data_IF_821247494232
#
_entry.id   IF_821247494232
#
_cell.length_a   1.000
_cell.length_b   1.000
_cell.length_c   1.000
_cell.angle_alpha   90.00
_cell.angle_beta   90.00
_cell.angle_gamma   90.00
#
_symmetry.space_group_name_H-M   'P 1'
#
loop_
_entity.id
_entity.type
_entity.pdbx_description
1 polymer ?
#
# COMPACT_ATOMS: atom_id res chain seq x y z
N UNK A 1 12.19 -11.52 -4.92
CA UNK A 1 11.38 -10.73 -4.78
C UNK A 1 10.74 -11.18 -3.15
N UNK A 2 10.77 -12.66 -2.99
CA UNK A 2 10.84 -13.16 -1.69
C UNK A 2 11.65 -13.00 -0.87
N UNK A 3 13.15 -13.46 -1.23
CA UNK A 3 14.28 -12.86 -0.62
C UNK A 3 14.10 -11.35 -0.29
N UNK A 4 13.98 -10.80 -1.50
CA UNK A 4 14.00 -9.44 -1.06
C UNK A 4 12.70 -8.83 -0.21
N UNK A 5 11.64 -9.58 0.33
CA UNK A 5 10.68 -9.05 0.59
C UNK A 5 10.96 -9.41 2.24
N UNK A 6 11.87 -10.44 2.35
CA UNK A 6 12.56 -11.04 3.54
C UNK A 6 13.65 -9.83 3.98
N UNK A 7 14.81 -9.62 3.95
CA UNK A 7 15.41 -9.38 3.55
C UNK A 7 15.30 -7.08 4.37
N UNK A 8 14.00 -6.63 3.43
CA UNK A 8 13.25 -5.45 3.98
C UNK A 8 12.98 -5.36 5.41
N UNK A 9 12.20 -6.67 5.25
CA UNK A 9 11.15 -6.77 6.60
C UNK A 9 12.32 -6.79 7.72
N UNK A 10 13.14 -7.32 7.40
CA UNK A 10 14.49 -7.99 9.19
C UNK A 10 15.47 -6.46 8.41
N UNK A 11 15.13 -5.75 7.91
CA UNK A 11 16.18 -4.64 8.00
C UNK A 11 15.39 -3.26 8.28
N UNK A 12 14.09 -2.85 8.68
CA UNK A 12 13.65 -1.96 8.74
C UNK A 12 12.72 -1.01 7.82
N UNK A 13 13.10 -1.67 6.38
CA UNK A 13 13.13 -1.03 5.05
C UNK A 13 11.75 -0.61 4.74
N UNK A 14 10.81 0.11 5.82
CA UNK A 14 9.50 0.60 5.41
C UNK A 14 9.03 1.49 4.37
N UNK A 15 10.05 1.70 3.80
CA UNK A 15 10.35 2.65 2.21
C UNK A 15 9.73 1.84 1.06
N UNK A 16 10.55 0.60 0.99
CA UNK A 16 10.36 -0.48 0.12
C UNK A 16 9.14 -1.09 0.28
N UNK A 17 8.71 -1.55 1.66
CA UNK A 17 7.59 -2.13 1.52
C UNK A 17 6.04 -1.30 1.61
N UNK A 18 6.27 0.05 1.77
CA UNK A 18 5.39 1.23 1.58
C UNK A 18 5.22 0.98 0.00
N UNK A 19 6.04 0.67 -0.96
CA UNK A 19 6.25 0.72 -2.54
C UNK A 19 5.73 -0.36 -2.97
N UNK A 20 5.95 -1.55 -2.20
CA UNK A 20 4.90 -2.79 -2.33
C UNK A 20 3.45 -2.51 -2.04
N UNK A 21 3.17 -2.19 -1.18
CA UNK A 21 1.44 -1.84 -0.91
C UNK A 21 1.18 -1.10 -2.19
N UNK A 22 2.31 0.30 -2.24
CA UNK A 22 1.42 0.72 -3.56
C UNK A 22 1.61 0.67 -4.99
N UNK A 23 1.92 -1.33 -5.24
CA UNK A 23 2.24 -1.22 -6.45
C UNK A 23 1.36 -2.37 -6.68
N UNK A 24 0.50 -2.69 -5.68
CA UNK A 24 -0.39 -3.86 -5.51
C UNK A 24 -0.37 -4.97 -4.82
N UNK A 25 1.35 -5.35 -4.07
CA UNK A 25 1.92 -6.49 -3.67
C UNK A 25 1.35 -6.26 -2.07
N UNK A 26 0.70 -5.79 -1.64
CA UNK A 26 0.73 -5.31 -0.25
C UNK A 26 0.03 -7.32 0.55
N UNK A 27 -0.86 -7.87 -0.28
CA UNK A 27 -0.78 -9.05 0.14
C UNK A 27 0.19 -9.98 0.75
N UNK A 28 1.18 -9.83 0.12
CA UNK A 28 2.75 -10.66 0.11
C UNK A 28 2.92 -10.25 2.07
N UNK A 29 2.83 -9.16 2.29
CA UNK A 29 2.75 -8.69 3.90
C UNK A 29 2.40 -9.07 4.49
N UNK A 30 1.01 -9.66 4.40
CA UNK A 30 0.01 -10.16 5.48
C UNK A 30 0.42 -11.69 6.21
N UNK A 31 0.34 -11.49 7.35
CA UNK A 31 0.76 -12.44 8.09
C UNK A 31 2.10 -12.31 9.13
N UNK A 32 2.90 -11.90 8.00
CA UNK A 32 4.55 -11.92 8.39
C UNK A 32 4.71 -11.54 9.77
N UNK A 33 4.03 -10.60 10.52
CA UNK A 33 4.51 -9.86 11.80
C UNK A 33 4.99 -10.60 12.97
N UNK A 34 5.08 -12.13 12.89
CA UNK A 34 5.64 -13.15 13.81
C UNK A 34 7.36 -13.58 13.51
N UNK A 35 7.58 -12.83 12.43
CA UNK A 35 8.77 -13.44 11.64
C UNK A 35 10.00 -12.03 11.77
N UNK A 36 9.15 -10.92 12.55
CA UNK A 36 9.78 -9.80 12.68
C UNK A 36 10.39 -9.33 13.95
N UNK A 37 11.42 -8.49 13.93
CA UNK A 37 12.25 -8.06 15.33
C UNK A 37 12.18 -6.93 15.42
N UNK A 38 12.34 -6.03 14.00
CA UNK A 38 12.49 -4.90 13.60
C UNK A 38 11.47 -3.91 13.95
N UNK A 39 11.16 -2.87 14.86
CA UNK A 39 10.17 -2.53 15.44
C UNK A 39 9.42 -1.38 14.32
N UNK A 40 11.14 -1.13 13.25
CA UNK A 40 9.87 -0.28 12.85
C UNK A 40 8.96 -1.19 11.32
N UNK A 41 9.74 -2.42 11.17
CA UNK A 41 8.76 -3.07 10.23
C UNK A 41 7.50 -3.66 11.22
N UNK A 42 7.42 -4.17 12.25
CA UNK A 42 6.70 -4.36 12.57
C UNK A 42 5.48 -3.12 13.09
N UNK A 43 6.23 -1.87 13.32
CA UNK A 43 4.72 -1.24 13.64
C UNK A 43 4.21 -0.45 11.96
N UNK A 44 4.75 -0.64 10.51
CA UNK A 44 4.71 -0.85 9.21
C UNK A 44 3.38 -1.98 9.59
N UNK A 45 3.96 -2.90 9.51
CA UNK A 45 2.91 -4.41 9.38
C UNK A 45 1.13 -4.30 10.30
N UNK A 46 1.52 -3.49 11.51
CA UNK A 46 0.34 -3.26 12.28
C UNK A 46 -0.85 -2.58 11.69
N UNK A 47 -0.16 -1.99 10.83
CA UNK A 47 -0.53 -0.10 10.19
C UNK A 47 -1.28 -0.69 8.52
N UNK A 48 -0.45 -1.56 8.15
CA UNK A 48 -0.85 -2.13 6.98
C UNK A 48 -2.52 -2.67 6.37
N UNK A 49 -3.24 -3.17 7.15
CA UNK A 49 -4.74 -3.30 6.85
C UNK A 49 -5.36 -2.01 6.53
N UNK A 50 -5.03 -0.93 7.33
CA UNK A 50 -5.40 0.21 7.37
C UNK A 50 -5.23 1.45 6.09
N UNK A 51 -3.18 0.86 5.66
CA UNK A 51 -3.08 1.33 4.36
C UNK A 51 -3.70 1.11 3.41
N UNK A 52 -3.97 -0.23 3.55
CA UNK A 52 -4.61 -0.83 1.89
C UNK A 52 -6.03 -0.30 2.07
N UNK A 53 -6.57 -0.73 3.33
CA UNK A 53 -7.86 0.17 2.77
C UNK A 53 -8.03 1.63 2.58
N UNK A 54 -7.10 2.31 3.16
CA UNK A 54 -6.98 4.05 2.29
C UNK A 54 -6.74 3.83 0.63
N UNK A 55 -5.79 2.85 0.17
CA UNK A 55 -5.62 2.55 -0.92
C UNK A 55 -6.79 2.50 -1.83
N UNK A 56 -7.46 1.27 -1.36
CA UNK A 56 -9.30 0.79 -2.19
C UNK A 56 -9.96 2.12 -1.70
N UNK A 57 -10.06 2.93 -0.73
CA UNK A 57 -10.86 4.06 -0.52
C UNK A 57 -10.76 4.63 -2.22
N UNK A 58 -9.09 5.22 -2.12
CA UNK A 58 -8.99 6.27 -3.35
C UNK A 58 -9.50 5.74 -4.64
N UNK A 59 -9.18 4.60 -4.94
CA UNK A 59 -9.80 3.22 -6.04
C UNK A 59 -11.23 3.91 -6.43
N UNK A 60 -11.62 3.59 -5.16
CA UNK A 60 -13.29 3.62 -5.34
C UNK A 60 -13.63 4.98 -6.08
N UNK A 61 -13.03 6.11 -5.21
CA UNK A 61 -13.56 7.28 -5.30
C UNK A 61 -12.85 7.76 -6.72
N UNK A 62 -11.79 7.50 -7.04
CA UNK A 62 -11.75 7.62 -8.28
C UNK A 62 -12.49 6.81 -9.40
N UNK A 63 -13.01 5.86 -9.57
CA UNK A 63 -13.99 5.24 -10.24
C UNK A 63 -15.75 5.52 -10.10
N UNK A 64 -15.80 5.81 -8.90
CA UNK A 64 -17.09 6.90 -8.84
C UNK A 64 -17.01 8.31 -8.67
N UNK A 65 -15.66 9.13 -9.48
CA UNK A 65 -15.78 10.29 -10.06
C UNK A 65 -16.10 11.27 -8.77
N UNK A 66 -15.32 10.88 -8.00
CA UNK A 66 -15.79 11.84 -6.22
C UNK A 66 -14.43 12.47 -6.11
N UNK A 67 -13.80 13.51 -6.64
CA UNK A 67 -12.62 14.02 -7.10
C UNK A 67 -12.56 15.01 -6.21
N UNK A 68 -13.27 15.19 -4.86
CA UNK A 68 -13.24 15.66 -3.58
C UNK A 68 -12.46 14.51 -2.57
N UNK A 69 -13.22 13.67 -2.62
CA UNK A 69 -12.71 12.65 -2.06
C UNK A 69 -11.06 11.89 -2.29
N UNK A 70 -11.27 11.97 -3.62
CA UNK A 70 -10.00 12.11 -4.09
C UNK A 70 -8.59 12.86 -3.84
N UNK A 71 -8.98 14.33 -3.27
CA UNK A 71 -7.78 15.16 -3.23
C UNK A 71 -7.74 15.13 -1.71
N UNK A 72 -8.72 14.61 -1.23
CA UNK A 72 -9.03 14.71 0.59
C UNK A 72 -8.19 13.54 0.94
N UNK A 73 -8.46 12.41 0.10
CA UNK A 73 -7.01 11.03 0.47
C UNK A 73 -5.65 10.98 0.17
N UNK A 74 -5.91 11.65 -1.10
CA UNK A 74 -4.27 12.02 -1.75
C UNK A 74 -3.55 12.80 -1.21
N UNK A 75 -3.62 13.21 0.32
CA UNK A 75 -2.53 13.88 1.20
C UNK A 75 -1.06 13.89 0.13
N UNK A 76 -0.57 12.55 -0.46
CA UNK A 76 0.54 12.34 -0.51
C UNK A 76 0.76 11.75 -1.62
N UNK A 77 1.50 12.58 -3.18
CA UNK A 77 2.01 12.20 -4.15
C UNK A 77 1.82 10.48 -4.44
N UNK A 78 2.62 9.62 -3.28
CA UNK A 78 2.70 8.40 -4.49
C UNK A 78 1.03 7.97 -3.89
N UNK A 79 0.42 8.18 -3.13
CA UNK A 79 -1.17 7.35 -2.99
C UNK A 79 -1.76 8.32 -4.28
N UNK A 80 -1.55 8.43 -5.42
CA UNK A 80 -2.17 8.91 -6.49
C UNK A 80 -2.08 8.03 -7.63
N UNK A 81 -0.67 7.45 -7.27
CA UNK A 81 -0.18 6.19 -8.21
C UNK A 81 -0.62 4.91 -7.99
N UNK A 82 -1.15 5.03 -6.68
CA UNK A 82 -1.42 3.69 -5.97
C UNK A 82 -2.22 2.25 -6.81
N UNK A 83 -1.55 1.33 -6.75
CA UNK A 83 -2.32 0.24 -7.77
C UNK A 83 -3.29 -0.73 -6.93
N UNK A 84 -4.48 -1.22 -7.27
CA UNK A 84 -5.11 -2.24 -6.87
C UNK A 84 -4.88 -3.32 -6.94
N UNK A 85 -5.20 -4.17 -5.96
CA UNK A 85 -4.59 -5.86 -5.65
C UNK A 85 -4.92 -6.74 -7.71
N UNK A 86 -5.54 -5.60 -8.39
CA UNK A 86 -5.28 -6.36 -9.59
C UNK A 86 -3.87 -5.54 -10.33
N UNK A 87 -3.28 -4.64 -9.70
CA UNK A 87 -1.98 -4.22 -10.62
C UNK A 87 -2.56 -2.82 -11.07
N UNK A 88 -3.87 -2.65 -11.00
CA UNK A 88 -4.34 -1.50 -12.22
C UNK A 88 -3.93 0.10 -11.43
N UNK A 89 -3.40 1.01 -11.93
CA UNK A 89 -3.36 2.22 -11.30
C UNK A 89 -5.00 2.64 -11.05
N UNK A 90 -5.34 4.25 -10.42
CA UNK A 90 -6.56 3.91 -10.22
C UNK A 90 -7.07 5.59 -11.31
N UNK A 91 -6.01 6.04 -12.31
CA UNK A 91 -6.07 6.54 -13.46
C UNK A 91 -6.73 5.82 -14.52
N UNK A 92 -6.29 4.28 -14.73
CA UNK A 92 -6.86 3.40 -15.63
C UNK A 92 -8.54 2.89 -15.58
N UNK A 93 -9.33 3.40 -14.52
CA UNK A 93 -10.79 3.06 -14.33
C UNK A 93 -11.30 4.29 -14.47
N UNK A 94 -11.14 5.25 -14.98
CA UNK A 94 -11.56 6.76 -15.64
C UNK A 94 -12.22 5.92 -16.63
N UNK A 95 -13.39 6.26 -16.92
CA UNK A 95 -14.46 5.42 -17.91
C UNK A 95 -15.12 6.96 -18.21
#
# INVERSE_FOLDING_TARGET
LEEDIYDWIHTGNVGKLEELVLTGYGDLLLGRNHEVEDADSIGFLEVLPQYQAKVQAIHKAVETGNLRAVRLLTDRKKLALCRDSRGLSPLHKVR
#
